data_IF_351601783524
#
_entry.id   IF_351601783524
#
_cell.length_a   1.000
_cell.length_b   1.000
_cell.length_c   1.000
_cell.angle_alpha   90.00
_cell.angle_beta   90.00
_cell.angle_gamma   90.00
#
_symmetry.space_group_name_H-M   'P 1'
#
loop_
_entity.id
_entity.type
_entity.pdbx_description
1 polymer ?
#
# COMPACT_ATOMS: atom_id res chain seq x y z
N UNK A 1 12.63 -20.70 -22.38
CA UNK A 1 11.97 -19.73 -21.32
C UNK A 1 11.82 -18.70 -21.03
N UNK A 2 11.12 -17.83 -22.04
CA UNK A 2 11.83 -16.06 -21.77
C UNK A 2 12.14 -16.36 -19.85
N UNK A 3 12.95 -15.64 -19.75
CA UNK A 3 13.01 -15.11 -18.34
C UNK A 3 11.68 -14.21 -17.56
N UNK A 4 11.35 -14.94 -16.67
CA UNK A 4 10.27 -13.65 -16.11
C UNK A 4 10.66 -12.03 -15.56
N UNK A 5 9.59 -11.26 -15.77
CA UNK A 5 9.50 -9.71 -14.66
C UNK A 5 10.13 -10.05 -13.81
N UNK A 6 10.89 -10.08 -12.89
CA UNK A 6 10.82 -9.87 -11.70
C UNK A 6 10.64 -8.31 -10.92
N UNK A 7 8.96 -8.27 -9.98
CA UNK A 7 9.06 -7.30 -9.57
C UNK A 7 8.67 -7.30 -7.74
N UNK A 8 8.80 -6.51 -7.11
CA UNK A 8 8.83 -6.57 -6.10
C UNK A 8 8.04 -5.38 -5.58
N UNK A 9 7.04 -6.00 -3.84
CA UNK A 9 5.94 -4.80 -3.60
C UNK A 9 6.56 -4.63 -2.65
N UNK A 10 6.98 -3.09 -1.96
CA UNK A 10 7.75 -2.85 -0.50
C UNK A 10 6.26 -2.20 0.16
N UNK A 11 6.11 -3.12 0.80
CA UNK A 11 5.06 -2.40 2.07
C UNK A 11 5.53 -2.03 2.97
N UNK A 12 6.19 -0.62 2.59
CA UNK A 12 7.38 0.13 3.94
C UNK A 12 6.96 -0.07 5.37
N UNK A 13 5.11 0.61 5.06
CA UNK A 13 4.04 0.31 6.46
C UNK A 13 3.26 -0.52 5.62
N UNK A 14 2.40 -1.27 6.63
CA UNK A 14 1.42 -2.29 6.85
C UNK A 14 0.02 -1.96 5.92
N UNK A 15 0.04 0.04 5.99
CA UNK A 15 -1.04 0.43 4.98
C UNK A 15 -1.09 0.70 4.17
N UNK A 16 0.05 0.58 3.37
CA UNK A 16 0.91 0.40 2.37
C UNK A 16 0.12 -0.53 1.04
N UNK A 17 -0.20 -1.67 2.09
CA UNK A 17 -0.77 -3.02 1.21
C UNK A 17 -1.70 -2.76 0.61
N UNK A 18 -3.05 -2.69 1.14
CA UNK A 18 -3.85 -2.05 0.57
C UNK A 18 -4.40 -1.87 -1.26
N UNK A 19 -3.23 -0.69 -1.42
CA UNK A 19 -3.31 -0.19 -3.12
C UNK A 19 -2.38 -1.08 -3.71
N UNK A 20 -1.25 -2.08 -3.01
CA UNK A 20 -0.90 -3.56 -4.32
C UNK A 20 -1.56 -4.02 -3.93
N UNK A 21 -2.39 -4.52 -3.03
CA UNK A 21 -3.18 -6.21 -3.04
C UNK A 21 -3.57 -6.32 -4.62
N UNK A 22 -4.80 -5.57 -5.25
CA UNK A 22 -5.45 -6.15 -6.13
C UNK A 22 -4.33 -5.70 -7.00
N UNK A 23 -3.24 -5.42 -7.27
CA UNK A 23 -2.26 -5.40 -8.29
C UNK A 23 -1.20 -6.63 -8.29
N UNK A 24 -1.12 -7.46 -7.18
CA UNK A 24 -0.38 -8.52 -7.01
C UNK A 24 -1.60 -9.55 -7.03
N UNK A 25 -2.42 -9.27 -6.69
CA UNK A 25 -3.36 -10.45 -7.38
C UNK A 25 -3.77 -10.42 -9.06
N UNK A 26 -3.89 -9.46 -9.56
CA UNK A 26 -3.86 -8.72 -11.08
C UNK A 26 -2.37 -9.83 -11.75
N UNK A 27 -1.18 -9.33 -11.24
CA UNK A 27 -0.10 -9.64 -11.77
C UNK A 27 0.35 -11.11 -11.80
N UNK A 28 -0.19 -11.97 -10.15
CA UNK A 28 0.02 -13.63 -10.01
C UNK A 28 -0.50 -14.25 -10.72
N UNK A 29 -1.70 -13.84 -11.63
CA UNK A 29 -2.15 -14.75 -12.46
C UNK A 29 -1.57 -14.70 -14.05
N UNK A 30 -0.49 -13.90 -14.30
CA UNK A 30 0.12 -13.52 -15.69
C UNK A 30 1.65 -14.33 -15.44
N UNK A 31 1.95 -15.35 -16.17
CA UNK A 31 3.12 -16.34 -16.18
C UNK A 31 4.20 -15.56 -16.33
N UNK A 32 4.23 -14.26 -16.81
CA UNK A 32 5.96 -13.21 -17.22
C UNK A 32 6.02 -12.81 -16.07
N UNK A 33 5.43 -12.84 -14.99
CA UNK A 33 5.61 -11.73 -13.53
C UNK A 33 5.99 -13.26 -12.67
N UNK A 34 7.07 -12.54 -12.55
CA UNK A 34 7.93 -12.95 -10.75
C UNK A 34 7.50 -12.46 -10.00
N UNK A 35 7.02 -12.87 -8.40
CA UNK A 35 6.12 -11.55 -7.59
C UNK A 35 6.94 -11.63 -6.11
N UNK A 36 7.56 -10.58 -5.70
CA UNK A 36 8.37 -10.44 -4.30
C UNK A 36 7.56 -9.76 -3.62
N UNK A 37 7.61 -9.70 -2.27
CA UNK A 37 6.98 -8.81 -1.08
C UNK A 37 8.07 -8.08 -0.02
N UNK A 38 8.21 -7.41 0.77
CA UNK A 38 8.74 -6.61 1.45
C UNK A 38 8.21 -5.45 2.49
N UNK A 39 8.78 -5.89 3.78
CA UNK A 39 8.04 -4.74 4.73
C UNK A 39 9.33 -4.45 5.59
N UNK A 40 9.19 -2.86 5.79
CA UNK A 40 10.29 -2.41 6.71
C UNK A 40 10.79 -3.02 8.10
N UNK A 41 11.91 -3.45 8.57
CA UNK A 41 12.21 -4.34 9.74
C UNK A 41 12.09 -3.46 10.72
N UNK A 42 12.56 -1.72 10.67
CA UNK A 42 12.85 -0.52 11.47
C UNK A 42 11.23 -0.29 12.26
N UNK A 43 9.69 -0.92 11.50
CA UNK A 43 8.69 -0.59 11.68
C UNK A 43 8.30 -1.42 13.31
N UNK A 44 7.43 -0.56 14.15
CA UNK A 44 6.95 -1.09 15.77
C UNK A 44 7.07 -2.97 15.15
N UNK A 45 7.31 -4.12 16.66
CA UNK A 45 7.37 -5.35 15.96
C UNK A 45 5.56 -5.80 15.84
N UNK A 46 4.57 -5.20 16.59
CA UNK A 46 3.22 -5.75 16.05
C UNK A 46 2.73 -5.15 14.71
N UNK A 47 2.77 -4.38 14.30
CA UNK A 47 2.93 -3.69 12.55
C UNK A 47 3.84 -4.67 11.62
N UNK A 48 4.95 -5.10 12.40
CA UNK A 48 5.82 -6.06 11.22
C UNK A 48 5.34 -7.12 11.21
N UNK A 49 5.25 -7.75 12.70
CA UNK A 49 4.13 -9.14 12.64
C UNK A 49 2.95 -9.37 11.49
N UNK A 50 2.29 -8.53 12.18
CA UNK A 50 0.88 -8.48 11.46
C UNK A 50 0.97 -8.23 9.65
N UNK A 51 1.59 -7.33 9.18
CA UNK A 51 2.19 -7.36 7.69
C UNK A 51 2.70 -8.80 7.45
N UNK A 52 4.03 -9.03 7.84
CA UNK A 52 4.35 -10.28 7.55
C UNK A 52 3.38 -11.57 6.99
N UNK A 53 2.30 -11.70 8.70
CA UNK A 53 1.78 -12.89 8.45
C UNK A 53 0.64 -12.64 7.05
N UNK A 54 0.37 -11.38 6.75
CA UNK A 54 -1.10 -10.90 5.88
C UNK A 54 0.19 -11.84 4.48
N UNK A 55 1.48 -10.68 4.16
CA UNK A 55 2.25 -11.02 2.78
C UNK A 55 2.29 -12.74 2.81
N UNK A 56 2.38 -13.21 3.45
CA UNK A 56 3.07 -14.88 4.16
C UNK A 56 1.75 -15.75 3.55
N UNK A 57 0.34 -15.01 3.26
CA UNK A 57 -1.07 -15.51 2.41
C UNK A 57 -1.14 -14.59 0.77
N UNK A 58 0.23 -14.25 0.67
CA UNK A 58 -0.24 -13.60 -0.71
C UNK A 58 0.52 -14.30 -2.21
N UNK A 59 0.05 -14.27 -2.74
CA UNK A 59 1.39 -15.04 -4.09
C UNK A 59 2.71 -14.43 -4.02
N UNK A 60 3.51 -14.82 -4.68
CA UNK A 60 4.90 -14.44 -4.38
C UNK A 60 5.91 -14.87 -3.05
N UNK A 61 7.14 -14.03 -3.76
CA UNK A 61 8.58 -14.94 -2.42
C UNK A 61 8.34 -13.20 -1.47
N UNK A 62 8.31 -13.85 -0.35
CA UNK A 62 8.66 -12.76 0.81
C UNK A 62 10.12 -12.65 0.76
N UNK A 63 10.78 -11.18 0.88
CA UNK A 63 12.14 -10.94 1.26
C UNK A 63 12.15 -9.89 2.48
N UNK A 64 12.91 -10.88 3.54
CA UNK A 64 12.39 -9.94 5.17
C UNK A 64 13.69 -10.20 6.11
N UNK A 65 14.25 -9.64 6.31
CA UNK A 65 15.43 -9.44 7.33
C UNK A 65 15.08 -8.67 8.32
N UNK A 66 15.76 -9.02 9.58
CA UNK A 66 15.19 -8.37 11.06
C UNK A 66 16.50 -7.40 11.49
N UNK A 67 17.36 -7.18 10.38
CA UNK A 67 17.45 -5.94 10.02
C UNK A 67 18.13 -5.07 8.29
N UNK A 68 17.36 -4.14 8.46
CA UNK A 68 16.84 -3.17 7.17
C UNK A 68 18.16 -3.01 6.41
N UNK A 69 19.26 -2.85 6.97
CA UNK A 69 20.47 -2.94 6.07
C UNK A 69 20.87 -4.64 5.50
N UNK A 70 20.27 -5.84 5.90
CA UNK A 70 20.42 -7.11 5.32
C UNK A 70 19.37 -6.85 4.32
N UNK A 71 18.29 -6.40 5.03
CA UNK A 71 16.82 -6.51 3.70
C UNK A 71 16.95 -5.63 2.61
N UNK A 72 17.61 -4.73 2.71
CA UNK A 72 18.09 -3.80 1.80
C UNK A 72 18.86 -4.60 0.37
N UNK A 73 20.16 -4.99 1.29
CA UNK A 73 20.85 -6.24 0.24
C UNK A 73 20.18 -7.25 -0.36
N UNK A 74 19.54 -7.69 0.24
CA UNK A 74 18.63 -9.29 -0.17
C UNK A 74 17.82 -8.41 -1.36
N UNK A 75 17.25 -7.43 -1.37
CA UNK A 75 16.57 -6.74 -2.29
C UNK A 75 16.75 -6.47 -3.47
N UNK A 76 18.40 -5.64 -3.47
CA UNK A 76 19.46 -5.39 -4.26
C UNK A 76 19.81 -6.58 -5.03
N UNK A 77 20.46 -7.93 -4.04
CA UNK A 77 20.36 -9.10 -5.10
C UNK A 77 19.35 -9.99 -5.78
N UNK A 78 18.33 -9.79 -5.59
CA UNK A 78 17.07 -10.19 -6.66
C UNK A 78 17.27 -9.43 -8.17
N UNK A 79 17.90 -8.55 -8.28
CA UNK A 79 17.96 -7.47 -9.72
C UNK A 79 16.89 -7.59 -10.36
N UNK A 80 16.16 -6.60 -9.42
CA UNK A 80 14.23 -6.77 -9.97
C UNK A 80 14.87 -5.76 -11.51
N UNK A 81 13.49 -6.20 -12.19
CA UNK A 81 13.26 -5.54 -13.37
C UNK A 81 12.39 -4.06 -12.51
N UNK A 82 11.69 -4.28 -12.03
CA UNK A 82 10.68 -3.01 -11.37
C UNK A 82 10.52 -3.37 -9.27
N UNK A 83 10.16 -2.03 -8.85
CA UNK A 83 10.19 -1.81 -7.31
C UNK A 83 9.08 -0.94 -7.36
N UNK A 84 8.51 -1.02 -6.63
CA UNK A 84 7.27 -0.61 -6.50
C UNK A 84 6.99 -0.32 -4.66
N UNK A 85 7.00 0.91 -4.59
CA UNK A 85 6.60 1.50 -2.90
C UNK A 85 5.52 2.46 -2.75
N UNK A 86 5.16 2.46 -1.26
CA UNK A 86 4.04 3.41 -1.42
C UNK A 86 4.52 4.40 -1.20
N UNK A 87 5.27 4.80 -0.78
CA UNK A 87 5.55 6.32 -0.86
C UNK A 87 7.25 6.49 -1.12
N UNK A 88 8.04 7.63 -1.10
CA UNK A 88 9.34 7.61 -1.67
C UNK A 88 10.10 8.59 -0.32
N UNK A 89 9.88 8.61 0.47
CA UNK A 89 10.61 8.98 1.81
C UNK A 89 12.07 8.32 2.49
N UNK A 90 12.50 7.14 1.91
CA UNK A 90 13.27 6.47 2.62
C UNK A 90 14.65 6.13 1.05
N UNK A 91 15.80 5.76 0.95
CA UNK A 91 16.95 5.91 0.62
C UNK A 91 16.30 4.80 -0.84
N UNK A 92 16.38 4.97 -1.65
CA UNK A 92 15.59 3.87 -2.94
C UNK A 92 16.79 3.52 -2.99
N UNK A 93 18.02 3.99 -3.23
CA UNK A 93 19.15 3.81 -4.05
C UNK A 93 19.72 2.46 -2.76
N UNK A 94 19.65 2.61 -1.65
CA UNK A 94 20.06 1.59 -1.01
C UNK A 94 19.33 -0.11 -1.03
N UNK A 95 18.24 0.00 -1.53
CA UNK A 95 17.32 -1.34 -1.74
C UNK A 95 18.07 -1.66 -3.77
N UNK A 96 17.51 -0.57 -4.32
CA UNK A 96 17.66 -1.09 -6.03
C UNK A 96 18.93 -0.44 -6.57
N UNK A 97 19.24 -1.01 -7.24
CA UNK A 97 20.12 -0.61 -8.83
C UNK A 97 19.23 -0.07 -9.53
N UNK A 98 20.44 0.96 -10.30
CA UNK A 98 20.08 1.70 -11.42
C UNK A 98 19.13 1.52 -12.65
N UNK A 99 19.30 -0.63 -12.82
CA UNK A 99 18.30 -0.36 -13.62
C UNK A 99 17.09 -1.01 -13.05
N UNK A 100 16.80 -1.14 -12.35
CA UNK A 100 14.97 -1.42 -11.89
C UNK A 100 14.63 -0.15 -12.04
N UNK A 101 13.47 -0.53 -12.77
CA UNK A 101 12.04 0.45 -12.51
C UNK A 101 11.60 0.66 -11.13
N UNK A 102 11.62 2.12 -10.68
CA UNK A 102 10.91 2.46 -10.01
C UNK A 102 9.72 3.36 -9.92
N UNK A 103 8.82 2.55 -9.00
CA UNK A 103 7.03 3.29 -9.89
C UNK A 103 6.40 3.57 -8.01
N UNK A 104 5.60 4.80 -7.91
CA UNK A 104 5.21 4.80 -6.80
C UNK A 104 3.79 4.63 -7.04
N UNK A 105 2.98 3.83 -6.26
CA UNK A 105 1.68 3.59 -6.05
C UNK A 105 0.88 4.58 -4.46
N UNK A 106 0.92 5.69 -4.75
CA UNK A 106 0.91 6.33 -3.11
C UNK A 106 -0.43 5.97 -2.41
N UNK A 107 -0.07 5.87 -1.46
CA UNK A 107 -0.79 5.33 0.19
C UNK A 107 -1.85 6.76 0.42
N UNK A 108 -1.44 7.54 0.48
CA UNK A 108 -1.90 9.43 1.13
C UNK A 108 -2.76 10.05 -0.23
N UNK A 109 -3.51 9.61 -0.18
CA UNK A 109 -4.60 10.64 -1.14
C UNK A 109 -5.32 11.83 -0.45
N UNK A 110 -4.96 13.24 -0.99
CA UNK A 110 -5.74 14.30 -0.03
C UNK A 110 -4.68 15.79 -0.07
N UNK A 111 -4.91 16.57 0.41
CA UNK A 111 -3.97 17.78 0.64
C UNK A 111 -2.80 17.63 1.45
N UNK A 112 -2.23 16.84 2.06
CA UNK A 112 -0.99 16.55 2.82
C UNK A 112 0.03 17.10 1.97
N UNK A 113 0.85 17.87 2.61
CA UNK A 113 1.99 18.32 1.80
C UNK A 113 3.08 17.36 1.51
N UNK A 114 2.83 15.98 1.68
CA UNK A 114 3.99 15.05 1.63
C UNK A 114 3.78 14.33 0.40
N UNK A 115 2.08 14.47 0.00
CA UNK A 115 2.07 13.97 -1.57
C UNK A 115 2.67 14.62 -2.81
N UNK A 116 3.02 16.12 -1.94
CA UNK A 116 3.83 17.03 -3.26
C UNK A 116 5.28 16.78 -3.17
N UNK A 117 5.97 16.51 -1.78
CA UNK A 117 7.56 16.18 -1.73
C UNK A 117 8.07 15.00 -1.59
N UNK A 118 6.87 13.50 -1.38
CA UNK A 118 7.33 12.42 -2.32
C UNK A 118 7.57 12.31 -3.86
N UNK A 119 8.75 12.95 -4.18
CA UNK A 119 9.41 12.53 -5.26
C UNK A 119 11.33 11.86 -5.51
N UNK A 120 11.07 11.14 -4.84
CA UNK A 120 12.57 11.26 -4.72
C UNK A 120 13.11 11.01 -6.03
N UNK A 121 14.72 11.18 -5.95
CA UNK A 121 15.55 11.20 -6.87
C UNK A 121 15.30 9.91 -7.89
N UNK A 122 15.56 8.97 -7.07
CA UNK A 122 15.66 7.28 -7.49
C UNK A 122 14.05 6.86 -8.29
N UNK A 123 12.69 7.68 -7.89
CA UNK A 123 11.69 7.39 -8.35
C UNK A 123 12.10 8.03 -9.90
N UNK A 124 11.08 6.65 -10.30
CA UNK A 124 11.35 6.54 -12.03
C UNK A 124 9.60 7.20 -12.50
N UNK A 125 8.79 6.81 -12.07
CA UNK A 125 7.31 7.10 -12.24
C UNK A 125 6.51 6.98 -10.94
N UNK A 126 5.11 7.58 -10.99
CA UNK A 126 4.24 7.95 -10.02
C UNK A 126 3.08 7.76 -10.64
N UNK A 127 2.15 6.16 -10.44
CA UNK A 127 0.83 6.10 -10.56
C UNK A 127 -0.11 6.90 -9.77
N UNK A 128 -0.81 7.13 -10.53
CA UNK A 128 -2.10 8.67 -9.86
C UNK A 128 -3.40 8.43 -10.46
N UNK A 129 -4.28 8.60 -8.89
CA UNK A 129 -5.66 8.34 -9.03
C UNK A 129 -6.26 8.93 -9.80
N UNK A 130 -5.97 10.37 -10.76
CA UNK A 130 -6.48 11.14 -11.07
C UNK A 130 -6.25 11.90 -12.37
N UNK A 131 -7.17 12.39 -13.13
CA UNK A 131 -6.30 13.50 -14.20
C UNK A 131 -6.06 14.84 -13.47
N UNK A 132 -7.18 15.12 -12.66
CA UNK A 132 -6.96 16.94 -11.06
C UNK A 132 -5.49 16.48 -11.03
N UNK A 133 -5.29 15.56 -10.18
CA UNK A 133 -4.14 15.25 -9.95
C UNK A 133 -2.96 15.01 -10.78
N UNK A 134 -2.96 14.46 -11.25
CA UNK A 134 -1.77 14.49 -12.19
C UNK A 134 -1.34 16.28 -12.79
N UNK A 135 -2.33 16.93 -13.22
CA UNK A 135 -2.81 18.53 -13.08
C UNK A 135 -1.71 19.09 -12.13
N UNK A 136 -2.26 18.39 -11.15
CA UNK A 136 -1.91 19.22 -10.14
C UNK A 136 0.26 19.09 -9.74
N UNK A 137 -0.08 17.86 -9.99
CA UNK A 137 1.68 17.57 -9.47
C UNK A 137 2.54 17.88 -11.08
N UNK A 138 1.68 18.00 -12.01
CA UNK A 138 2.90 18.94 -13.21
C UNK A 138 3.26 20.07 -12.87
N UNK A 139 1.91 21.01 -12.11
CA UNK A 139 1.74 22.29 -12.09
C UNK A 139 2.92 22.56 -10.78
N UNK A 140 2.99 21.62 -9.84
CA UNK A 140 4.00 21.99 -8.87
C UNK A 140 5.31 21.04 -9.53
N UNK A 141 5.44 21.64 -10.21
CA UNK A 141 6.96 21.10 -10.94
C UNK A 141 7.44 19.52 -10.91
N UNK A 142 6.43 18.62 -10.28
CA UNK A 142 7.13 17.16 -10.39
C UNK A 142 7.58 16.53 -12.03
N UNK A 143 9.10 15.97 -12.06
CA UNK A 143 9.35 15.77 -13.24
C UNK A 143 9.66 14.57 -13.54
N UNK A 144 8.61 13.50 -12.79
CA UNK A 144 8.53 12.27 -12.92
C UNK A 144 7.58 11.45 -13.87
N UNK A 145 7.84 10.44 -14.71
CA UNK A 145 6.83 10.14 -15.39
C UNK A 145 5.62 9.35 -14.32
N UNK A 146 4.32 10.37 -14.83
CA UNK A 146 2.88 10.18 -14.01
C UNK A 146 2.21 9.52 -15.17
N UNK A 147 1.83 8.40 -14.40
CA UNK A 147 0.90 7.38 -15.57
C UNK A 147 -0.51 7.56 -14.51
N UNK A 148 -1.43 7.68 -15.58
CA UNK A 148 -3.12 7.82 -15.27
C UNK A 148 -3.83 6.26 -15.06
N UNK A 149 -3.68 5.56 -13.61
CA UNK A 149 -4.27 4.26 -13.48
C UNK A 149 -5.28 4.28 -12.63
N UNK A 150 -6.12 5.27 -11.67
CA UNK A 150 -6.77 5.31 -11.10
C UNK A 150 -6.46 5.01 -9.70
N UNK A 151 -7.10 4.51 -8.31
CA UNK A 151 -7.24 4.51 -7.15
C UNK A 151 -7.03 2.76 -7.07
N UNK A 152 -5.95 2.15 -7.10
CA UNK A 152 -6.52 0.64 -7.19
C UNK A 152 -6.42 -0.30 -5.74
N UNK A 153 -6.20 0.71 -4.45
CA UNK A 153 -7.42 0.39 -3.32
C UNK A 153 -8.35 0.07 -3.54
N UNK A 154 -9.49 0.75 -4.28
CA UNK A 154 -10.71 0.52 -4.68
C UNK A 154 -11.40 0.11 -5.38
N UNK A 155 -10.59 -1.01 -6.52
CA UNK A 155 -10.81 -2.07 -7.06
C UNK A 155 -11.84 -2.74 -6.64
N UNK A 156 -11.19 -3.73 -5.50
CA UNK A 156 -11.88 -4.78 -4.70
C UNK A 156 -13.34 -4.14 -4.85
N UNK A 157 -13.73 -2.68 -4.41
CA UNK A 157 -15.22 -2.62 -4.48
C UNK A 157 -16.07 -2.60 -5.98
N UNK A 158 -15.31 -2.42 -7.05
CA UNK A 158 -15.89 -3.02 -8.04
C UNK A 158 -15.84 -4.18 -8.69
N UNK A 159 -14.91 -5.07 -8.29
CA UNK A 159 -14.60 -6.58 -8.67
C UNK A 159 -15.49 -7.61 -8.21
N UNK A 160 -15.41 -6.94 -6.78
CA UNK A 160 -16.37 -8.03 -6.05
C UNK A 160 -17.88 -7.45 -5.56
N UNK A 161 -18.73 -8.34 -5.78
CA UNK A 161 -20.00 -8.35 -5.36
C UNK A 161 -20.38 -8.49 -3.88
N UNK A 162 -20.20 -7.67 -2.82
CA UNK A 162 -19.85 -8.22 -1.72
C UNK A 162 -21.38 -8.71 -1.41
N UNK A 163 -21.66 -9.67 -0.99
CA UNK A 163 -22.84 -9.98 0.27
C UNK A 163 -22.34 -9.84 1.78
N UNK A 164 -23.26 -9.82 2.59
CA UNK A 164 -23.22 -9.79 3.84
C UNK A 164 -22.68 -11.02 4.54
N UNK A 165 -21.48 -10.67 5.20
CA UNK A 165 -20.89 -11.70 5.71
C UNK A 165 -20.91 -12.07 7.27
N UNK A 166 -22.13 -13.08 7.32
CA UNK A 166 -22.42 -13.66 8.58
C UNK A 166 -21.21 -14.04 9.36
N UNK A 167 -20.62 -14.63 8.63
CA UNK A 167 -19.31 -15.69 9.90
C UNK A 167 -18.75 -13.86 10.43
N UNK A 168 -18.46 -12.96 9.18
CA UNK A 168 -17.51 -11.82 9.81
C UNK A 168 -18.14 -11.03 11.18
N UNK A 169 -19.57 -10.92 10.86
CA UNK A 169 -20.55 -10.18 11.42
C UNK A 169 -20.40 -11.14 13.09
N UNK A 170 -20.66 -12.57 13.06
CA UNK A 170 -20.63 -13.26 14.37
C UNK A 170 -19.47 -12.94 15.02
N UNK A 171 -18.11 -13.01 14.35
CA UNK A 171 -16.97 -12.86 15.04
C UNK A 171 -16.54 -11.44 15.60
N UNK A 172 -17.36 -10.50 15.07
CA UNK A 172 -17.60 -8.84 15.65
C UNK A 172 -18.42 -8.70 16.90
N UNK A 173 -19.35 -10.04 17.04
CA UNK A 173 -20.39 -9.57 17.84
C UNK A 173 -21.54 -8.97 17.07
N UNK A 174 -21.43 -8.58 16.13
CA UNK A 174 -23.08 -7.76 15.82
C UNK A 174 -24.35 -8.60 15.61
N UNK A 175 -24.36 -7.79 16.00
CA UNK A 175 -25.92 -8.41 16.37
C UNK A 175 -26.80 -7.79 14.88
N UNK A 176 -27.68 -9.00 13.86
CA UNK A 176 -28.31 -8.65 12.83
C UNK A 176 -29.45 -8.20 12.63
N UNK A 177 -29.89 -7.99 13.89
CA UNK A 177 -31.00 -7.56 14.05
C UNK A 177 -31.30 -5.80 15.10
N UNK A 178 -30.08 -5.30 14.97
CA UNK A 178 -29.63 -4.05 15.39
C UNK A 178 -28.82 -3.32 14.03
N UNK A 179 -28.91 -1.96 13.83
CA UNK A 179 -27.97 -1.02 12.83
C UNK A 179 -26.66 -0.65 13.79
N UNK A 180 -26.02 -1.57 12.96
CA UNK A 180 -24.13 -1.64 12.67
C UNK A 180 -23.68 -0.05 12.45
N UNK A 181 -22.78 0.69 13.18
CA UNK A 181 -22.12 1.72 13.22
C UNK A 181 -20.95 1.58 12.85
N UNK A 182 -20.13 1.89 11.71
CA UNK A 182 -19.09 1.66 11.82
C UNK A 182 -18.06 3.40 11.86
N UNK A 183 -17.66 3.82 12.90
CA UNK A 183 -17.23 4.42 13.44
C UNK A 183 -15.29 4.54 13.21
N UNK A 184 -14.69 5.55 12.21
CA UNK A 184 -13.10 5.54 11.73
C UNK A 184 -12.91 6.84 12.07
N UNK A 185 -12.41 7.04 13.27
CA UNK A 185 -12.20 8.87 13.84
C UNK A 185 -11.14 9.24 13.22
N UNK A 186 -10.43 10.31 12.54
CA UNK A 186 -9.70 10.95 12.16
C UNK A 186 -8.52 11.10 13.12
N UNK A 187 -7.09 11.11 12.30
CA UNK A 187 -5.74 11.80 13.68
C UNK A 187 -6.13 12.83 13.69
N UNK A 188 -5.51 13.28 14.81
CA UNK A 188 -5.36 15.04 15.30
C UNK A 188 -6.05 15.62 14.52
N UNK A 189 -6.90 16.64 14.97
CA UNK A 189 -7.90 16.59 15.93
C UNK A 189 -8.67 15.03 15.78
N UNK A 190 -8.81 14.68 17.17
CA UNK A 190 -9.43 13.30 16.89
C UNK A 190 -11.28 13.60 17.13
N UNK A 191 -12.06 12.64 16.48
CA UNK A 191 -13.33 13.25 16.77
C UNK A 191 -13.93 12.01 18.03
N UNK A 192 -12.85 11.32 18.26
CA UNK A 192 -13.18 10.33 19.42
C UNK A 192 -14.18 11.24 20.77
N UNK A 193 -12.90 11.95 21.59
CA UNK A 193 -13.33 13.03 22.13
C UNK A 193 -14.39 13.61 22.19
N UNK A 194 -14.49 13.69 20.93
CA UNK A 194 -16.03 15.05 20.79
C UNK A 194 -17.06 13.97 20.83
N UNK A 195 -17.06 13.12 20.20
CA UNK A 195 -18.03 12.43 19.60
C UNK A 195 -18.43 11.24 20.33
N UNK A 196 -17.24 10.13 19.91
CA UNK A 196 -16.82 8.48 20.09
C UNK A 196 -17.39 8.73 21.59
N UNK A 197 -16.74 8.84 22.72
CA UNK A 197 -17.33 8.99 24.05
C UNK A 197 -18.34 9.13 24.34
N UNK A 198 -19.48 9.93 23.41
CA UNK A 198 -20.67 10.05 24.03
C UNK A 198 -21.65 9.11 23.30
N UNK A 199 -20.97 8.69 21.82
CA UNK A 199 -21.93 7.92 21.02
C UNK A 199 -23.33 7.11 21.25
N UNK A 200 -23.36 6.63 22.48
CA UNK A 200 -24.11 5.72 23.15
C UNK A 200 -25.21 6.74 23.77
N UNK A 201 -25.04 8.08 24.26
CA UNK A 201 -25.77 9.07 24.66
C UNK A 201 -26.51 9.50 24.08
N UNK A 202 -25.78 9.96 23.08
CA UNK A 202 -26.74 10.43 21.15
C UNK A 202 -27.35 9.93 20.43
N UNK A 203 -27.57 8.77 20.37
CA UNK A 203 -28.10 7.65 19.85
C UNK A 203 -29.22 6.86 20.40
N UNK A 204 -29.68 7.46 21.78
CA UNK A 204 -30.73 6.86 22.52
C UNK A 204 -31.97 7.92 22.04
#
# INVERSE_FOLDING_TARGET
>A
MADKIKILFDSFHLYHLPQFDPVIDLLSRDDRFQIFHSTAAVNKKEERELCLSILATKPGTMVYSESEEERAKMIKELDLDFFVCGWSRYELDEYITEKTLAGMIYHGIGVKPSYWRDNHPRLNIRFVEGIYRMDQLRSHGVDKELVLTGFTKLDPLFSQNPSFDEKLAQSLGLDPSKKTILFAPTFYPSSLERFGMKLGEYTQ
#
